data_IF_820464717741
#
_entry.id   IF_820464717741
#
_cell.length_a   1.000
_cell.length_b   1.000
_cell.length_c   1.000
_cell.angle_alpha   90.00
_cell.angle_beta   90.00
_cell.angle_gamma   90.00
#
_symmetry.space_group_name_H-M   'P 1'
#
loop_
_entity.id
_entity.type
_entity.pdbx_description
1 polymer ?
#
# COMPACT_ATOMS: atom_id res chain seq x y z
N UNK A 1 6.10 8.54 14.52
CA UNK A 1 5.95 8.88 12.72
C UNK A 1 6.96 7.75 12.14
N UNK A 2 6.81 6.96 11.20
CA UNK A 2 7.14 5.75 10.87
C UNK A 2 8.22 6.45 8.88
N UNK A 3 8.89 6.00 9.11
CA UNK A 3 9.52 6.48 7.34
C UNK A 3 8.73 6.12 6.46
N UNK A 4 8.08 5.04 6.46
CA UNK A 4 6.56 4.89 5.04
C UNK A 4 5.64 6.23 4.92
N UNK A 5 4.93 6.68 6.29
CA UNK A 5 4.44 7.87 6.01
C UNK A 5 5.06 9.50 5.19
N UNK A 6 6.74 9.27 5.74
CA UNK A 6 7.36 10.50 5.07
C UNK A 6 7.21 9.92 3.55
N UNK A 7 7.72 9.02 3.36
CA UNK A 7 7.91 8.39 1.75
C UNK A 7 6.33 8.78 1.09
N UNK A 8 5.18 8.03 1.63
CA UNK A 8 4.29 8.14 1.06
C UNK A 8 3.42 9.82 0.66
N UNK A 9 4.07 10.90 1.86
CA UNK A 9 3.79 11.86 2.17
C UNK A 9 4.30 12.31 1.07
N UNK A 10 5.89 12.39 0.98
CA UNK A 10 6.69 12.79 -0.23
C UNK A 10 6.47 13.07 -1.41
N UNK A 11 5.64 11.72 -1.85
CA UNK A 11 5.32 10.76 -3.14
C UNK A 11 4.11 12.26 -3.49
N UNK A 12 3.14 12.48 -2.42
CA UNK A 12 1.65 12.61 -2.73
C UNK A 12 2.14 14.22 -2.74
N UNK A 13 2.90 14.77 -2.27
CA UNK A 13 3.05 16.35 -2.67
C UNK A 13 4.15 16.66 -4.07
N UNK A 14 5.00 15.65 -4.35
CA UNK A 14 5.94 16.05 -5.00
C UNK A 14 6.59 15.22 -6.01
N UNK A 15 5.20 14.32 -6.15
CA UNK A 15 5.54 13.29 -7.25
C UNK A 15 6.37 12.53 -7.79
N UNK A 16 7.71 12.73 -6.49
CA UNK A 16 9.13 11.72 -6.54
C UNK A 16 8.60 10.47 -5.96
N UNK A 17 8.96 9.38 -5.95
CA UNK A 17 9.72 8.43 -5.16
C UNK A 17 10.71 8.28 -5.22
N UNK A 18 10.91 8.00 -3.80
CA UNK A 18 12.17 8.24 -3.10
C UNK A 18 12.49 6.40 -1.96
N UNK A 19 13.73 6.51 -2.11
CA UNK A 19 13.87 4.80 -1.47
C UNK A 19 13.54 5.44 0.28
N UNK A 20 13.95 4.15 1.16
CA UNK A 20 13.84 4.79 2.68
C UNK A 20 15.40 5.73 3.28
N UNK A 21 16.35 5.31 2.47
CA UNK A 21 17.72 6.08 2.75
C UNK A 21 18.15 7.11 1.89
N UNK A 22 16.83 7.65 1.24
CA UNK A 22 16.99 8.75 0.40
C UNK A 22 16.11 10.00 0.92
N UNK A 23 15.25 9.61 1.83
CA UNK A 23 14.08 10.51 2.19
C UNK A 23 14.79 11.75 2.94
N UNK A 24 14.22 12.37 2.60
CA UNK A 24 15.21 13.81 2.74
C UNK A 24 14.75 14.32 4.80
N UNK A 25 15.47 15.44 4.66
CA UNK A 25 15.55 15.62 6.27
C UNK A 25 14.40 17.02 6.02
N UNK A 26 13.02 17.03 6.40
CA UNK A 26 12.51 18.36 6.67
C UNK A 26 12.38 19.06 7.45
N UNK A 27 12.37 20.61 6.65
CA UNK A 27 12.06 21.66 7.62
C UNK A 27 10.63 21.93 8.39
N UNK A 28 11.08 22.57 9.40
CA UNK A 28 9.54 22.58 10.36
C UNK A 28 8.13 23.30 9.81
N UNK A 29 8.44 23.95 8.57
CA UNK A 29 7.12 23.72 7.70
C UNK A 29 6.40 22.41 6.96
N UNK A 30 7.55 21.75 6.92
CA UNK A 30 7.21 20.34 5.84
C UNK A 30 6.97 19.70 7.03
N UNK A 31 7.55 19.21 7.91
CA UNK A 31 7.46 18.03 9.20
C UNK A 31 5.89 18.93 9.36
N UNK A 32 5.04 20.32 9.75
CA UNK A 32 4.00 20.66 10.19
C UNK A 32 2.77 20.13 9.28
N UNK A 33 3.66 19.85 7.81
CA UNK A 33 2.21 19.63 6.73
C UNK A 33 2.61 18.13 6.73
N UNK A 34 3.06 17.52 6.97
CA UNK A 34 3.30 15.80 7.19
C UNK A 34 2.40 15.29 8.47
N UNK A 35 2.80 16.33 9.45
CA UNK A 35 2.15 16.12 10.76
C UNK A 35 0.21 16.04 10.58
N UNK A 36 -0.28 16.97 9.94
CA UNK A 36 -1.13 17.02 9.62
C UNK A 36 -1.68 16.20 8.80
N UNK A 37 -1.08 15.95 7.31
CA UNK A 37 -1.31 14.47 6.63
C UNK A 37 -1.35 13.25 7.23
N UNK A 38 -0.32 12.98 8.60
CA UNK A 38 -0.80 11.74 8.96
C UNK A 38 -2.09 11.76 10.04
N UNK A 39 -2.73 13.17 10.31
CA UNK A 39 -3.89 12.83 10.98
C UNK A 39 -5.40 12.11 10.12
N UNK A 40 -4.96 12.63 8.88
CA UNK A 40 -5.93 11.72 7.97
C UNK A 40 -5.71 10.41 7.63
N UNK A 41 -4.64 9.74 7.90
CA UNK A 41 -4.43 8.26 8.17
C UNK A 41 -4.83 7.64 9.43
N UNK A 42 -5.05 6.03 8.59
CA UNK A 42 -5.36 5.52 9.82
C UNK A 42 -4.73 4.41 10.46
N UNK A 43 -4.89 3.00 11.28
CA UNK A 43 -4.46 2.02 11.67
C UNK A 43 -5.46 1.36 10.53
N UNK A 44 -4.72 0.09 9.80
CA UNK A 44 -5.44 -1.02 9.30
C UNK A 44 -5.83 -1.92 10.43
N UNK A 45 -6.64 -2.53 10.53
CA UNK A 45 -6.88 -4.00 12.20
C UNK A 45 -6.71 -5.02 10.84
N UNK A 46 -6.25 -6.10 11.42
CA UNK A 46 -5.94 -6.93 10.90
C UNK A 46 -7.71 -8.30 10.76
N UNK A 47 -8.96 -7.82 11.37
CA UNK A 47 -9.86 -8.48 10.96
C UNK A 47 -10.28 -7.56 9.89
N UNK A 48 -10.35 -6.27 9.59
CA UNK A 48 -11.32 -5.90 8.63
C UNK A 48 -10.52 -6.17 7.25
N UNK A 49 -9.52 -6.28 7.17
CA UNK A 49 -8.75 -6.50 5.82
C UNK A 49 -9.14 -8.10 4.87
N UNK A 50 -9.66 -8.76 5.57
CA UNK A 50 -10.18 -9.93 4.89
C UNK A 50 -11.41 -10.25 5.08
N UNK A 51 -12.12 -9.12 5.59
CA UNK A 51 -13.91 -8.81 5.44
C UNK A 51 -14.21 -8.67 3.70
N UNK A 52 -13.30 -7.91 3.26
CA UNK A 52 -13.96 -7.33 1.46
C UNK A 52 -12.27 -8.10 1.17
N UNK A 53 -12.73 -7.87 -0.53
CA UNK A 53 -11.92 -8.10 -1.49
C UNK A 53 -11.66 -6.43 -1.63
N UNK A 54 -10.27 -6.34 -1.86
CA UNK A 54 -9.40 -5.07 -2.31
C UNK A 54 -9.24 -4.65 -3.65
N UNK A 55 -9.85 -3.67 -4.26
CA UNK A 55 -9.21 -2.86 -5.19
C UNK A 55 -7.52 -2.55 -5.62
N UNK A 56 -6.49 -2.91 -5.96
CA UNK A 56 -5.32 -1.87 -6.14
C UNK A 56 -5.34 -1.29 -7.58
N UNK A 57 -5.02 0.24 -7.54
CA UNK A 57 -4.27 0.86 -9.11
C UNK A 57 -3.18 1.39 -8.70
N UNK A 58 -2.53 0.90 -9.68
CA UNK A 58 -0.90 1.95 -9.70
C UNK A 58 -0.97 3.21 -11.01
N UNK A 59 -0.05 3.69 -10.34
CA UNK A 59 -0.03 5.13 -11.04
C UNK A 59 0.54 4.63 -12.82
N UNK A 60 0.54 3.97 -13.26
CA UNK A 60 1.08 3.10 -14.68
C UNK A 60 -0.43 2.47 -15.15
N UNK A 61 -1.26 2.06 -14.50
CA UNK A 61 -2.74 2.15 -14.59
C UNK A 61 -2.69 0.07 -14.56
N UNK A 62 -1.95 -0.21 -14.00
CA UNK A 62 -2.03 -1.33 -13.85
C UNK A 62 -2.81 -1.52 -12.51
N UNK A 63 -3.82 -2.63 -12.62
CA UNK A 63 -4.40 -2.47 -11.52
C UNK A 63 -5.47 -4.39 -11.62
N UNK A 64 -5.91 -4.44 -10.03
CA UNK A 64 -5.62 -5.94 -9.57
C UNK A 64 -6.71 -6.12 -8.80
N UNK A 65 -7.20 -7.35 -8.31
CA UNK A 65 -8.02 -7.54 -6.97
C UNK A 65 -7.29 -8.22 -6.06
N UNK A 66 -7.43 -7.84 -4.56
CA UNK A 66 -6.68 -8.91 -3.88
C UNK A 66 -7.93 -9.61 -3.11
N UNK A 67 -7.72 -10.59 -2.76
CA UNK A 67 -8.48 -11.61 -2.02
C UNK A 67 -7.46 -12.18 -0.55
N UNK A 68 -7.75 -11.40 0.50
CA UNK A 68 -7.25 -11.58 1.89
C UNK A 68 -7.74 -12.52 2.35
N UNK A 69 -7.13 -13.68 2.62
CA UNK A 69 -8.00 -14.60 3.98
C UNK A 69 -7.59 -14.47 5.17
N UNK A 70 -8.48 -15.04 6.49
CA UNK A 70 -7.77 -15.15 7.39
C UNK A 70 -6.59 -15.66 7.85
N UNK A 71 -6.13 -16.24 6.92
CA UNK A 71 -5.12 -17.28 7.44
C UNK A 71 -3.73 -16.72 7.25
N UNK A 72 -3.85 -15.40 6.77
CA UNK A 72 -2.80 -14.68 5.83
C UNK A 72 -2.53 -15.47 4.57
N UNK A 73 -2.97 -16.13 4.09
CA UNK A 73 -2.34 -15.76 2.77
C UNK A 73 -3.71 -15.16 2.02
N UNK A 74 -3.07 -14.62 0.83
CA UNK A 74 -3.85 -14.12 -0.30
C UNK A 74 -3.78 -14.54 -1.61
N UNK A 75 -4.57 -14.36 -2.57
CA UNK A 75 -4.47 -14.23 -4.13
C UNK A 75 -4.69 -12.95 -4.95
N UNK A 76 -3.78 -12.14 -5.74
CA UNK A 76 -4.11 -10.90 -6.82
C UNK A 76 -4.67 -11.72 -7.82
N UNK A 77 -5.27 -10.95 -8.17
CA UNK A 77 -5.99 -11.47 -9.47
C UNK A 77 -5.80 -10.22 -10.45
N UNK A 78 -5.03 -9.86 -11.57
CA UNK A 78 -5.55 -8.84 -12.85
C UNK A 78 -6.70 -9.09 -13.42
N UNK A 79 -7.10 -7.78 -13.16
CA UNK A 79 -8.59 -7.26 -13.74
C UNK A 79 -9.08 -7.59 -15.13
N UNK A 80 -8.18 -7.58 -15.95
CA UNK A 80 -8.13 -7.53 -17.54
C UNK A 80 -7.35 -8.71 -18.18
N UNK A 81 -7.04 -9.80 -17.10
CA UNK A 81 -6.54 -11.22 -17.70
C UNK A 81 -6.86 -12.08 -16.56
N UNK A 82 -6.71 -13.42 -16.88
CA UNK A 82 -6.75 -14.68 -16.52
C UNK A 82 -5.28 -14.85 -15.23
N UNK A 83 -4.87 -13.90 -15.23
CA UNK A 83 -3.31 -14.31 -14.16
C UNK A 83 -3.61 -13.59 -13.13
N UNK A 84 -3.38 -14.31 -12.07
CA UNK A 84 -3.14 -14.79 -10.84
C UNK A 84 -1.78 -14.67 -9.97
N UNK A 85 -1.45 -14.09 -8.92
CA UNK A 85 -0.89 -14.60 -8.31
C UNK A 85 -1.11 -14.90 -6.56
N UNK A 86 0.31 -15.80 -5.90
CA UNK A 86 -0.50 -16.25 -4.64
C UNK A 86 0.77 -15.49 -4.10
N UNK A 87 0.27 -15.35 -2.99
CA UNK A 87 0.81 -14.43 -1.47
C UNK A 87 0.85 -14.24 -0.23
N UNK A 88 1.00 -13.58 0.68
CA UNK A 88 1.28 -13.62 2.03
C UNK A 88 0.75 -12.12 2.45
N UNK A 89 0.09 -11.97 3.31
CA UNK A 89 -0.20 -10.73 4.17
C UNK A 89 -0.04 -10.65 5.66
N UNK A 90 0.09 -9.76 6.24
CA UNK A 90 -0.20 -9.67 7.45
C UNK A 90 -0.29 -8.05 8.05
N UNK A 91 -0.53 -7.46 9.25
CA UNK A 91 -0.54 -6.52 9.77
C UNK A 91 0.09 -6.00 10.92
N UNK A 92 1.25 -4.99 10.66
CA UNK A 92 2.12 -4.76 11.63
C UNK A 92 2.05 -3.37 11.89
N UNK A 93 1.59 -2.88 13.18
CA UNK A 93 1.62 -1.65 13.59
C UNK A 93 0.63 -1.05 13.07
N UNK A 94 -0.30 -1.24 12.24
CA UNK A 94 -1.37 -0.81 11.96
C UNK A 94 -1.46 -0.88 10.44
N UNK A 95 0.02 -1.03 9.47
CA UNK A 95 0.41 -0.99 8.11
C UNK A 95 0.03 -2.57 7.41
N UNK A 96 -1.04 -2.59 6.70
CA UNK A 96 -0.97 -3.84 5.73
C UNK A 96 0.04 -4.38 4.83
N UNK A 97 0.77 -5.16 5.10
CA UNK A 97 1.75 -5.54 4.31
C UNK A 97 1.75 -7.16 3.52
N UNK A 98 1.47 -6.45 2.47
CA UNK A 98 1.40 -7.92 1.42
C UNK A 98 2.73 -8.11 0.68
N UNK A 99 3.06 -9.72 0.16
CA UNK A 99 4.01 -10.00 -0.46
C UNK A 99 3.54 -11.18 -1.48
N UNK A 100 3.81 -10.64 -2.63
CA UNK A 100 3.53 -11.67 -3.59
C UNK A 100 4.78 -12.29 -4.53
N UNK A 101 4.53 -13.45 -5.21
CA UNK A 101 5.52 -14.01 -6.28
C UNK A 101 5.28 -14.04 -7.48
N UNK A 102 6.30 -13.76 -7.96
CA UNK A 102 5.47 -13.68 -9.56
C UNK A 102 7.09 -14.05 -10.34
N UNK A 103 6.79 -15.35 -10.47
CA UNK A 103 8.21 -16.19 -11.28
C UNK A 103 9.55 -15.79 -11.03
N UNK A 104 10.60 -15.14 -10.93
CA UNK A 104 11.85 -14.76 -9.94
C UNK A 104 11.72 -13.33 -9.29
N UNK A 105 10.55 -12.78 -9.69
CA UNK A 105 10.27 -11.56 -8.69
C UNK A 105 9.59 -11.53 -7.34
N UNK A 106 9.82 -10.93 -6.24
CA UNK A 106 9.56 -10.44 -5.05
C UNK A 106 8.31 -9.21 -5.29
N UNK A 107 6.94 -8.98 -5.11
CA UNK A 107 6.58 -7.77 -5.27
C UNK A 107 5.96 -7.53 -3.74
N UNK A 108 6.44 -6.73 -3.05
CA UNK A 108 5.70 -5.88 -2.05
C UNK A 108 5.25 -4.85 -1.66
N UNK A 109 3.92 -4.78 -1.27
CA UNK A 109 3.13 -3.66 -0.76
C UNK A 109 3.42 -3.46 0.48
N UNK A 110 3.30 -1.71 1.29
CA UNK A 110 3.64 -1.68 2.51
C UNK A 110 2.15 -0.23 2.23
N UNK A 111 1.05 -0.71 3.11
CA UNK A 111 -0.33 0.16 2.64
C UNK A 111 -0.72 0.74 4.07
N UNK A 112 -0.94 1.97 3.69
CA UNK A 112 -1.64 2.57 4.98
C UNK A 112 -2.87 2.81 5.13
N UNK A 113 -3.90 2.70 6.11
CA UNK A 113 -5.37 3.43 5.35
C UNK A 113 -5.34 4.63 5.57
N UNK A 114 -6.79 5.21 4.83
CA UNK A 114 -7.25 6.37 5.13
C UNK A 114 -8.46 6.28 5.54
N UNK A 115 -8.80 7.38 6.91
CA UNK A 115 -9.60 7.41 8.03
C UNK A 115 -11.22 8.52 6.87
N UNK A 116 -10.39 9.36 6.53
CA UNK A 116 -11.84 10.10 5.75
C UNK A 116 -12.06 9.37 4.38
N UNK A 117 -11.51 8.29 3.48
CA UNK A 117 -11.93 7.84 2.53
C UNK A 117 -11.96 6.29 2.44
N UNK A 118 -13.04 5.74 1.72
CA UNK A 118 -12.50 4.08 1.44
C UNK A 118 -11.21 3.87 0.22
N UNK A 119 -9.86 5.01 0.05
CA UNK A 119 -8.97 4.82 -0.69
C UNK A 119 -8.07 4.97 0.05
N UNK A 120 -6.75 4.39 -0.03
CA UNK A 120 -5.56 3.74 0.43
C UNK A 120 -4.77 4.02 -0.02
N UNK A 121 -3.86 4.23 0.44
CA UNK A 121 -2.07 4.03 -0.20
C UNK A 121 -1.44 3.22 0.19
N UNK A 122 -0.31 2.79 -0.86
CA UNK A 122 0.85 2.04 -0.42
C UNK A 122 1.93 2.08 -1.33
N UNK A 123 3.14 1.69 -1.20
CA UNK A 123 3.81 1.91 -1.93
C UNK A 123 4.86 0.24 -2.21
N UNK A 124 4.80 -0.02 -3.80
CA UNK A 124 5.36 -1.46 -4.26
C UNK A 124 6.55 -1.43 -3.84
N UNK A 125 7.21 -2.63 -3.79
CA UNK A 125 8.57 -2.74 -3.86
C UNK A 125 8.83 -3.91 -4.98
N UNK A 126 9.41 -3.97 -5.63
CA UNK A 126 10.17 -5.20 -6.68
C UNK A 126 11.45 -5.78 -5.92
N UNK A 127 11.78 -6.84 -5.24
CA UNK A 127 13.09 -7.20 -5.10
C UNK A 127 13.71 -6.23 -4.11
N UNK A 128 12.80 -6.11 -3.46
CA UNK A 128 13.28 -4.89 -2.20
C UNK A 128 13.45 -3.31 -2.41
N UNK A 129 13.71 -3.22 -3.81
CA UNK A 129 13.31 -1.83 -4.05
C UNK A 129 12.11 -1.02 -5.14
N UNK A 130 12.37 0.47 -4.29
CA UNK A 130 10.77 1.21 -4.81
C UNK A 130 10.59 1.26 -6.18
N UNK A 131 9.32 0.53 -6.22
CA UNK A 131 9.05 0.70 -7.86
C UNK A 131 7.73 1.13 -8.47
N UNK A 132 6.80 1.52 -7.23
CA UNK A 132 5.77 2.30 -7.44
C UNK A 132 4.76 2.58 -6.64
N UNK A 133 4.06 3.66 -6.77
CA UNK A 133 3.08 4.13 -5.79
C UNK A 133 1.51 3.39 -6.26
N UNK A 134 0.74 2.88 -5.60
CA UNK A 134 -0.55 2.36 -5.46
C UNK A 134 -1.47 2.89 -4.43
N UNK A 135 -2.62 3.24 -5.17
CA UNK A 135 -3.97 3.36 -4.53
C UNK A 135 -5.04 2.04 -4.41
N UNK A 136 -5.52 1.58 -3.20
CA UNK A 136 -6.10 0.51 -2.45
C UNK A 136 -7.77 1.13 -2.50
N UNK A 137 -8.83 0.28 -2.56
CA UNK A 137 -9.83 0.35 -2.20
C UNK A 137 -10.51 -0.74 -1.52
N UNK A 138 -11.38 -0.68 -0.71
CA UNK A 138 -12.24 -2.10 -0.51
C UNK A 138 -13.41 -2.07 -1.10
N UNK A 139 -13.21 -3.08 -2.03
CA UNK A 139 -15.01 -3.60 -2.25
C UNK A 139 -15.61 -4.28 -1.75
N UNK A 140 -16.98 -3.91 -1.75
CA UNK A 140 -17.97 -4.31 -1.39
C UNK A 140 -18.63 -5.62 -2.27
N UNK A 141 -18.39 -6.95 -1.58
CA UNK A 141 -19.32 -8.19 -2.13
C UNK A 141 -20.11 -7.85 -1.77
N UNK A 142 -20.77 -8.07 -3.01
CA UNK A 142 -22.41 -7.85 -3.38
C UNK A 142 -23.29 -9.08 -2.54
#
# INVERSE_FOLDING_TARGET
MKLLHLQLFWYEKHHTLLEMEDLPILTPAQEKELREWAKTRRKILSYEVHQHAWLKVNVDGFSSTLHLKPNGTLVEKDLFSEKALQGLWKVIDGFLFIKVISGEFIVEYQIVGNKEQNIHCGIEYINGKVSTYSKFAQIMSA
#
